data_IF_279208447276
#
_entry.id   IF_279208447276
#
_cell.length_a   1.000
_cell.length_b   1.000
_cell.length_c   1.000
_cell.angle_alpha   90.00
_cell.angle_beta   90.00
_cell.angle_gamma   90.00
#
_symmetry.space_group_name_H-M   'P 1'
#
loop_
_entity.id
_entity.type
_entity.pdbx_description
1 polymer ?
#
# COMPACT_ATOMS: atom_id res chain seq x y z
N UNK A 1 4.60 3.03 -6.29
CA UNK A 1 3.58 3.19 -5.37
C UNK A 1 3.71 4.42 -5.21
N UNK A 2 3.03 5.20 -3.88
CA UNK A 2 2.62 6.75 -3.72
C UNK A 2 2.08 7.92 -4.83
N UNK A 3 1.90 7.25 -5.57
CA UNK A 3 1.65 7.83 -7.26
C UNK A 3 -0.38 8.06 -6.93
N UNK A 4 -0.72 7.41 -6.61
CA UNK A 4 -2.28 7.31 -6.75
C UNK A 4 -3.04 8.72 -6.01
N UNK A 5 -2.88 9.21 -4.82
CA UNK A 5 -3.21 10.34 -4.80
C UNK A 5 -2.64 11.43 -5.10
N UNK A 6 -1.75 12.37 -5.67
CA UNK A 6 -0.93 13.04 -6.53
C UNK A 6 -1.56 12.69 -7.79
N UNK A 7 -1.97 11.74 -8.11
CA UNK A 7 -2.29 11.64 -9.62
C UNK A 7 -3.89 11.77 -9.11
N UNK A 8 -4.76 11.90 -7.90
CA UNK A 8 -5.88 11.87 -8.25
C UNK A 8 -6.20 13.71 -7.82
N UNK A 9 -5.06 14.25 -7.79
CA UNK A 9 -5.09 15.63 -7.52
C UNK A 9 -4.53 15.87 -9.23
N UNK A 10 -3.91 15.72 -9.64
CA UNK A 10 -3.97 15.63 -11.23
C UNK A 10 -5.06 15.86 -11.88
N UNK A 11 -5.85 14.89 -11.62
CA UNK A 11 -7.41 14.36 -12.52
C UNK A 11 -8.16 15.58 -11.72
N UNK A 12 -8.03 16.10 -11.24
CA UNK A 12 -9.11 17.16 -10.22
C UNK A 12 -8.46 18.40 -11.03
N UNK A 13 -6.90 18.81 -10.79
CA UNK A 13 -6.50 19.93 -11.43
C UNK A 13 -6.82 20.00 -13.06
N UNK A 14 -6.81 18.87 -14.06
CA UNK A 14 -7.26 18.66 -15.28
C UNK A 14 -8.86 18.87 -15.39
N UNK A 15 -9.42 19.35 -14.42
CA UNK A 15 -10.68 19.87 -14.78
C UNK A 15 -12.21 18.62 -14.68
N UNK A 16 -11.86 17.43 -13.99
CA UNK A 16 -12.56 16.39 -14.00
C UNK A 16 -13.18 16.72 -12.92
N UNK A 17 -14.73 16.53 -13.48
CA UNK A 17 -16.46 16.85 -12.88
C UNK A 17 -16.73 15.56 -11.89
N UNK A 18 -16.45 14.60 -12.10
CA UNK A 18 -17.10 13.85 -11.50
C UNK A 18 -16.59 13.21 -10.22
N UNK A 19 -17.08 12.49 -9.60
CA UNK A 19 -16.21 12.11 -7.98
C UNK A 19 -14.52 11.36 -8.71
N UNK A 20 -13.94 11.55 -7.84
CA UNK A 20 -12.80 11.34 -7.93
C UNK A 20 -12.14 10.16 -6.59
N UNK A 21 -11.76 8.98 -6.73
CA UNK A 21 -11.56 7.68 -5.84
C UNK A 21 -10.08 7.69 -5.71
N UNK A 22 -9.35 7.69 -4.65
CA UNK A 22 -8.21 6.76 -4.75
C UNK A 22 -7.77 5.67 -4.07
N UNK A 23 -7.90 4.37 -4.51
CA UNK A 23 -7.91 3.23 -3.89
C UNK A 23 -6.16 2.66 -3.49
N UNK A 24 -5.76 2.99 -2.21
CA UNK A 24 -4.21 2.43 -2.10
C UNK A 24 -4.35 2.33 -0.33
N UNK A 25 -3.23 1.25 -0.49
CA UNK A 25 -2.68 0.64 0.63
C UNK A 25 -1.79 1.28 1.79
N UNK A 26 -2.20 1.30 2.68
CA UNK A 26 -1.79 1.55 3.47
C UNK A 26 -0.15 2.32 3.41
N UNK A 27 0.57 1.24 3.55
CA UNK A 27 2.17 1.77 3.12
C UNK A 27 2.27 3.17 1.70
N UNK A 28 1.58 2.52 0.58
CA UNK A 28 1.30 3.48 -0.06
C UNK A 28 0.61 5.12 0.52
N UNK A 29 -0.17 5.13 1.12
CA UNK A 29 -0.67 6.07 1.67
C UNK A 29 0.54 6.81 2.43
N UNK A 30 0.90 5.79 3.59
CA UNK A 30 2.19 6.32 4.54
C UNK A 30 3.77 7.11 3.36
N UNK A 31 3.23 6.69 2.11
CA UNK A 31 4.91 7.73 1.35
C UNK A 31 4.72 9.18 0.79
N UNK A 32 3.89 9.14 0.83
CA UNK A 32 3.56 10.71 0.60
C UNK A 32 1.67 11.22 1.29
N UNK A 33 0.98 11.19 2.51
CA UNK A 33 0.24 11.76 2.97
C UNK A 33 0.04 13.46 2.81
N UNK A 34 1.33 14.28 2.91
CA UNK A 34 0.98 15.41 2.81
C UNK A 34 0.48 15.72 1.31
N UNK A 35 0.15 15.05 0.41
CA UNK A 35 -0.88 15.63 -0.31
C UNK A 35 -2.17 15.98 0.02
N UNK A 36 -2.42 15.53 0.86
CA UNK A 36 -4.14 15.82 1.20
C UNK A 36 -3.98 17.58 1.73
N UNK A 37 -2.96 18.20 2.46
CA UNK A 37 -2.62 18.98 3.02
C UNK A 37 -2.93 19.79 1.48
N UNK A 38 -2.03 19.24 0.46
CA UNK A 38 -1.98 19.87 -0.94
C UNK A 38 -3.62 20.20 -1.40
N UNK A 39 -4.19 19.30 -1.21
CA UNK A 39 -5.62 19.16 -1.78
C UNK A 39 -6.77 19.69 -0.72
N UNK A 40 -6.17 19.93 0.47
CA UNK A 40 -7.02 21.27 1.07
C UNK A 40 -6.54 22.84 0.62
N UNK A 41 -5.45 23.00 0.15
CA UNK A 41 -4.92 24.10 -0.11
C UNK A 41 -5.59 24.99 -1.13
N UNK A 42 -5.66 23.52 -2.11
CA UNK A 42 -6.06 23.85 -3.68
C UNK A 42 -7.82 23.36 -4.11
N UNK A 43 -8.41 23.49 -2.83
CA UNK A 43 -9.92 23.20 -2.43
C UNK A 43 -10.76 21.86 -3.46
N UNK A 44 -8.90 21.14 -3.53
CA UNK A 44 -9.61 20.08 -4.31
C UNK A 44 -10.34 18.56 -3.74
N UNK A 45 -11.45 18.14 -4.29
CA UNK A 45 -12.50 16.85 -3.28
C UNK A 45 -11.28 15.91 -4.24
N UNK A 46 -11.28 15.20 -3.26
CA UNK A 46 -10.51 13.52 -3.31
C UNK A 46 -11.01 12.60 -2.59
N UNK A 47 -11.64 11.31 -2.55
CA UNK A 47 -11.87 10.64 -1.39
C UNK A 47 -10.72 9.63 -1.61
N UNK A 48 -10.08 9.49 -0.70
CA UNK A 48 -8.69 8.22 -0.73
C UNK A 48 -9.64 7.40 0.31
N UNK A 49 -9.58 5.86 0.00
CA UNK A 49 -10.10 4.85 0.56
C UNK A 49 -8.79 3.95 0.73
N UNK A 50 -7.86 4.26 1.97
CA UNK A 50 -6.52 3.49 2.50
C UNK A 50 -7.25 1.81 2.74
N UNK A 51 -7.10 1.31 2.01
CA UNK A 51 -6.96 -0.50 2.54
C UNK A 51 -5.59 -0.99 3.73
N UNK A 52 -6.12 -1.20 4.44
CA UNK A 52 -4.96 -1.36 6.01
C UNK A 52 -4.63 -2.72 6.27
N UNK A 53 -3.82 -3.28 5.47
CA UNK A 53 -3.11 -4.81 5.81
C UNK A 53 -2.07 -4.54 6.78
N UNK A 54 -1.50 -3.32 7.12
CA UNK A 54 -0.19 -3.41 8.12
C UNK A 54 0.54 -3.56 7.28
N UNK A 55 0.97 -3.28 6.12
CA UNK A 55 2.19 -3.21 5.37
C UNK A 55 2.18 -3.48 4.04
N UNK A 56 3.74 -3.78 3.76
CA UNK A 56 3.34 -3.83 2.00
C UNK A 56 3.12 -5.17 1.82
N UNK A 57 2.39 -6.01 2.09
CA UNK A 57 1.35 -7.48 1.72
C UNK A 57 2.13 -8.50 0.78
N UNK A 58 1.67 -7.51 -0.50
CA UNK A 58 2.57 -7.66 -1.96
C UNK A 58 4.18 -8.22 -1.82
N UNK A 59 4.45 -7.20 -1.56
CA UNK A 59 6.09 -7.88 -1.64
C UNK A 59 6.43 -8.66 -0.55
N UNK A 60 5.63 -8.77 0.92
CA UNK A 60 5.95 -9.99 1.26
C UNK A 60 5.51 -11.16 1.11
N UNK A 61 4.59 -11.30 0.21
CA UNK A 61 4.13 -12.75 -0.16
C UNK A 61 5.14 -13.00 -1.47
N UNK A 62 5.74 -11.72 -1.92
CA UNK A 62 6.89 -11.98 -3.06
C UNK A 62 8.43 -12.76 -2.56
N UNK A 63 8.49 -12.14 -1.61
CA UNK A 63 9.87 -12.53 -0.62
C UNK A 63 9.44 -14.05 -0.29
N UNK A 64 8.38 -14.47 0.37
CA UNK A 64 8.15 -15.52 0.82
C UNK A 64 8.24 -16.47 0.21
N UNK A 65 7.51 -16.37 -1.62
CA UNK A 65 7.72 -16.95 -2.80
C UNK A 65 8.54 -17.23 -2.92
N UNK A 66 9.58 -16.60 -2.89
CA UNK A 66 10.96 -15.97 -3.62
C UNK A 66 12.28 -17.11 -2.60
N UNK A 67 12.17 -16.68 -1.88
CA UNK A 67 13.15 -16.91 -0.69
C UNK A 67 13.05 -17.63 0.64
N UNK A 68 11.74 -17.69 0.68
CA UNK A 68 10.93 -18.62 1.96
C UNK A 68 10.62 -17.52 3.41
N UNK A 69 11.17 -16.45 3.38
CA UNK A 69 11.13 -15.65 4.63
C UNK A 69 10.81 -14.28 3.91
N UNK A 70 10.23 -13.45 4.86
CA UNK A 70 10.27 -12.06 4.70
C UNK A 70 11.07 -10.92 5.71
N UNK A 71 11.23 -9.72 5.41
CA UNK A 71 11.87 -8.65 6.46
C UNK A 71 11.17 -7.29 6.00
N UNK A 72 11.23 -6.87 6.98
CA UNK A 72 10.83 -5.00 7.15
C UNK A 72 8.79 -4.69 6.22
N UNK A 73 8.68 -5.74 5.56
CA UNK A 73 7.18 -5.55 5.08
C UNK A 73 6.51 -5.31 5.68
N UNK A 74 6.04 -5.75 6.74
CA UNK A 74 4.65 -5.57 7.78
C UNK A 74 5.00 -4.22 8.62
N UNK A 75 4.38 -3.45 9.26
CA UNK A 75 4.07 -2.17 10.05
C UNK A 75 4.05 -2.88 11.47
N UNK A 76 5.50 -3.52 12.17
CA UNK A 76 5.79 -4.15 13.50
C UNK A 76 7.20 -3.56 14.06
N UNK A 77 6.75 -3.49 15.27
CA UNK A 77 7.96 -3.18 16.54
C UNK A 77 9.04 -3.87 16.19
N UNK A 78 9.65 -3.85 16.95
CA UNK A 78 10.74 -4.60 17.01
C UNK A 78 10.26 -5.49 18.59
N UNK A 79 10.66 -6.97 18.63
CA UNK A 79 10.80 -7.62 19.48
C UNK A 79 12.23 -8.03 20.54
N UNK A 80 12.18 -9.00 20.96
CA UNK A 80 12.73 -8.73 22.22
C UNK A 80 14.95 -9.64 21.38
N UNK A 81 14.32 -10.05 20.61
CA UNK A 81 15.85 -10.16 19.75
C UNK A 81 15.95 -9.44 18.33
N UNK A 82 15.08 -7.98 18.64
CA UNK A 82 15.15 -7.27 17.58
C UNK A 82 14.94 -7.42 16.04
N UNK A 83 14.47 -8.42 15.84
CA UNK A 83 13.50 -8.88 14.62
C UNK A 83 12.47 -8.11 14.74
N UNK A 84 12.15 -7.76 13.40
CA UNK A 84 10.64 -6.85 13.31
C UNK A 84 9.27 -7.45 13.58
N UNK A 85 9.04 -8.16 14.47
CA UNK A 85 8.18 -9.54 14.64
C UNK A 85 6.77 -9.14 15.85
N UNK A 86 7.63 -8.29 16.35
CA UNK A 86 6.97 -7.98 17.53
C UNK A 86 5.04 -7.45 17.17
N UNK A 87 4.63 -6.79 18.00
CA UNK A 87 3.22 -5.94 17.73
C UNK A 87 2.84 -5.06 16.42
N UNK A 88 1.87 -5.40 15.87
CA UNK A 88 1.69 -4.02 15.12
C UNK A 88 1.29 -2.93 15.16
N UNK A 89 1.81 -1.61 14.11
CA UNK A 89 2.14 -0.70 14.72
C UNK A 89 0.31 -0.24 14.88
N UNK A 90 -0.19 0.58 15.83
CA UNK A 90 -1.09 1.45 16.08
C UNK A 90 -0.75 2.79 15.20
N UNK A 91 -1.26 2.53 13.57
CA UNK A 91 -1.26 3.96 13.06
C UNK A 91 -2.41 4.13 12.86
N UNK A 92 -2.91 5.38 13.62
CA UNK A 92 -4.45 6.04 13.22
C UNK A 92 -4.32 7.09 12.10
N UNK A 93 -4.62 6.60 10.70
CA UNK A 93 -4.86 7.21 9.84
C UNK A 93 -6.37 8.29 9.69
N UNK A 94 -7.12 8.00 10.16
CA UNK A 94 -8.04 9.09 10.31
C UNK A 94 -7.39 10.23 10.97
N UNK A 95 -6.75 9.99 12.01
CA UNK A 95 -6.22 11.22 12.77
C UNK A 95 -4.97 12.28 11.87
N UNK A 96 -4.01 11.10 10.93
CA UNK A 96 -3.12 11.77 10.40
C UNK A 96 -4.01 12.54 9.09
N UNK A 97 -5.17 12.11 8.60
CA UNK A 97 -5.78 13.06 7.78
C UNK A 97 -6.78 13.77 7.83
N UNK A 98 -6.85 13.67 9.39
CA UNK A 98 -7.71 15.41 9.91
C UNK A 98 -6.64 16.35 10.55
N UNK A 99 -5.53 16.13 10.87
CA UNK A 99 -4.25 16.81 10.93
C UNK A 99 -3.91 17.64 9.65
N UNK A 100 -4.20 17.52 8.38
CA UNK A 100 -4.46 18.18 7.26
C UNK A 100 -5.46 18.50 6.79
N UNK A 101 -6.76 18.35 7.70
CA UNK A 101 -7.75 19.53 6.93
C UNK A 101 -8.76 18.54 6.37
N UNK A 102 -8.78 16.98 6.21
CA UNK A 102 -9.66 16.15 5.18
C UNK A 102 -10.61 15.70 6.44
N UNK A 103 -11.46 15.04 5.99
CA UNK A 103 -12.45 14.23 6.65
C UNK A 103 -12.36 13.13 6.78
N UNK A 104 -12.34 12.33 8.02
CA UNK A 104 -12.16 10.93 7.83
C UNK A 104 -12.92 9.91 8.59
N UNK A 105 -13.01 8.90 7.78
CA UNK A 105 -13.80 7.27 8.61
C UNK A 105 -13.28 6.12 8.91
N UNK A 106 -13.21 5.72 10.05
CA UNK A 106 -12.53 4.09 9.86
C UNK A 106 -13.60 3.34 9.91
N UNK A 107 -13.76 2.51 9.28
CA UNK A 107 -15.12 1.47 9.17
C UNK A 107 -14.47 -0.08 9.27
N UNK A 108 -15.06 -0.76 9.57
CA UNK A 108 -14.93 -1.89 10.10
C UNK A 108 -16.08 -3.15 9.60
N UNK A 109 -16.97 -2.37 9.12
CA UNK A 109 -18.25 -3.40 7.94
C UNK A 109 -18.25 -2.72 6.57
N UNK A 110 -19.52 -3.17 6.23
CA UNK A 110 -19.91 -3.03 4.80
C UNK A 110 -20.69 -1.79 4.86
N UNK A 111 -21.38 -2.08 5.69
CA UNK A 111 -22.47 -1.49 6.22
C UNK A 111 -21.91 0.21 6.39
N UNK A 112 -21.09 0.50 7.36
CA UNK A 112 -20.01 1.53 7.48
C UNK A 112 -19.66 1.94 6.45
N UNK A 113 -18.91 1.13 5.75
CA UNK A 113 -18.18 1.46 4.50
C UNK A 113 -19.22 2.52 3.34
N UNK A 114 -20.48 1.65 3.29
CA UNK A 114 -21.52 1.92 2.30
C UNK A 114 -21.85 3.43 2.66
N UNK A 115 -21.99 3.73 4.57
CA UNK A 115 -22.57 5.18 5.37
C UNK A 115 -21.25 6.28 4.83
N UNK A 116 -19.93 5.45 5.13
CA UNK A 116 -18.85 6.32 5.16
C UNK A 116 -18.71 7.02 3.56
N UNK A 117 -19.25 6.46 2.26
CA UNK A 117 -18.84 6.36 1.26
C UNK A 117 -19.87 7.57 0.63
N UNK A 118 -20.77 7.17 1.40
CA UNK A 118 -22.56 8.16 0.89
C UNK A 118 -22.07 9.53 1.45
N UNK A 119 -21.49 9.46 3.36
CA UNK A 119 -21.61 11.27 3.62
C UNK A 119 -20.20 11.76 3.21
N UNK A 120 -19.12 10.61 2.70
CA UNK A 120 -17.94 11.32 1.77
C UNK A 120 -18.39 11.82 0.31
N UNK A 121 -19.12 11.12 0.02
CA UNK A 121 -19.90 11.87 -1.58
C UNK A 121 -20.23 13.41 -1.29
N UNK A 122 -21.28 13.71 0.02
CA UNK A 122 -21.96 14.99 0.07
C UNK A 122 -20.78 15.91 0.86
N UNK A 123 -19.93 15.51 1.21
CA UNK A 123 -18.66 16.27 1.42
C UNK A 123 -17.83 17.24 0.70
N UNK A 124 -17.61 18.34 0.89
CA UNK A 124 -16.77 19.52 -0.17
C UNK A 124 -15.24 19.05 -0.02
N UNK A 125 -15.24 18.58 1.13
CA UNK A 125 -13.58 18.51 1.48
C UNK A 125 -12.78 17.25 0.97
N UNK A 126 -11.40 17.16 1.03
CA UNK A 126 -10.84 15.86 0.89
C UNK A 126 -11.35 15.13 1.51
N UNK A 127 -11.65 13.89 1.36
CA UNK A 127 -11.92 12.64 2.28
C UNK A 127 -10.61 11.73 2.68
N UNK A 128 -11.09 10.93 3.92
CA UNK A 128 -10.52 9.65 3.77
C UNK A 128 -11.13 8.69 4.38
N UNK A 129 -11.23 7.51 3.49
CA UNK A 129 -12.13 6.34 4.40
C UNK A 129 -10.89 5.41 4.70
N UNK A 130 -10.87 4.81 6.05
CA UNK A 130 -9.71 3.52 6.21
C UNK A 130 -10.53 3.09 6.75
N UNK A 131 -10.16 1.47 5.91
CA UNK A 131 -10.62 0.36 5.85
C UNK A 131 -9.99 -0.97 6.00
N UNK A 132 -10.02 -1.53 7.79
CA UNK A 132 -9.14 -2.32 8.00
C UNK A 132 -9.14 -3.91 6.82
N UNK A 133 -8.55 -4.31 6.71
CA UNK A 133 -8.96 -5.21 5.67
C UNK A 133 -7.78 -7.15 6.01
N UNK A 134 -8.26 -7.84 5.77
CA UNK A 134 -7.48 -9.37 6.02
C UNK A 134 -6.35 -9.21 5.37
N UNK A 135 -4.92 -9.26 6.84
CA UNK A 135 -3.74 -8.94 6.13
C UNK A 135 -2.84 -10.10 5.00
N UNK A 136 -3.34 -11.11 5.41
CA UNK A 136 -2.70 -12.35 4.68
C UNK A 136 -4.04 -12.88 3.57
N UNK A 137 -4.69 -12.38 3.47
CA UNK A 137 -5.75 -13.17 2.36
C UNK A 137 -5.71 -12.51 0.96
N UNK A 138 -5.27 -13.21 -0.32
CA UNK A 138 -4.47 -12.86 -1.16
C UNK A 138 -5.77 -13.87 -2.41
N UNK A 139 -5.71 -13.15 -3.51
CA UNK A 139 -6.34 -14.01 -4.45
C UNK A 139 -5.60 -15.23 -4.98
N UNK A 140 -6.00 -15.94 -5.51
CA UNK A 140 -5.29 -17.00 -6.59
C UNK A 140 -3.98 -16.58 -6.96
N UNK A 141 -2.85 -17.13 -7.53
CA UNK A 141 -1.70 -17.43 -7.90
C UNK A 141 -1.53 -17.34 -9.38
N UNK A 142 -0.99 -16.04 -10.22
CA UNK A 142 -1.16 -15.80 -11.80
C UNK A 142 -0.72 -17.34 -12.25
N UNK A 143 -0.20 -17.60 -11.75
CA UNK A 143 1.07 -19.18 -11.89
C UNK A 143 1.97 -18.87 -13.32
N UNK A 144 2.40 -17.40 -13.51
CA UNK A 144 3.10 -17.02 -14.35
C UNK A 144 4.62 -16.64 -13.54
N UNK A 145 5.75 -16.87 -14.52
CA UNK A 145 7.03 -16.74 -13.60
C UNK A 145 7.29 -15.15 -13.78
N UNK A 146 7.96 -14.73 -12.44
CA UNK A 146 8.14 -13.63 -12.42
C UNK A 146 9.64 -13.20 -12.56
N UNK A 147 9.77 -12.40 -12.87
CA UNK A 147 11.41 -11.86 -12.81
C UNK A 147 11.23 -11.28 -11.59
N UNK A 148 11.79 -11.90 -10.73
CA UNK A 148 11.50 -11.27 -9.13
C UNK A 148 13.22 -11.66 -8.86
N UNK A 149 14.21 -10.76 -8.71
CA UNK A 149 15.47 -10.75 -8.46
C UNK A 149 15.38 -11.14 -7.08
N UNK A 150 16.21 -12.29 -6.17
CA UNK A 150 16.58 -12.40 -4.96
C UNK A 150 17.91 -11.46 -4.64
N UNK A 151 18.20 -10.86 -3.65
CA UNK A 151 18.67 -9.90 -3.01
C UNK A 151 20.44 -10.04 -3.60
N UNK A 152 21.06 -9.55 -4.18
CA UNK A 152 22.06 -9.32 -4.87
C UNK A 152 23.14 -9.54 -3.68
N UNK A 153 23.45 -8.65 -2.56
CA UNK A 153 24.15 -8.47 -1.37
C UNK A 153 22.86 -9.09 -0.58
N UNK A 154 23.80 -10.61 0.38
CA UNK A 154 23.21 -10.80 1.41
C UNK A 154 24.18 -12.03 2.16
N UNK A 155 24.06 -11.78 3.09
CA UNK A 155 24.73 -12.97 4.53
C UNK A 155 24.01 -14.45 4.39
N UNK A 156 22.61 -14.57 3.84
CA UNK A 156 22.29 -15.54 3.78
C UNK A 156 22.48 -16.47 2.63
N UNK A 157 22.98 -17.71 3.11
CA UNK A 157 23.54 -18.86 2.10
C UNK A 157 22.03 -19.27 1.03
N UNK A 158 21.36 -19.40 1.54
CA UNK A 158 19.88 -19.93 1.06
C UNK A 158 19.63 -18.61 -0.27
N UNK A 159 19.63 -17.54 0.02
CA UNK A 159 19.26 -16.89 -0.53
C UNK A 159 20.31 -16.16 -1.84
N UNK A 160 21.71 -16.62 -1.59
CA UNK A 160 22.74 -16.28 -2.12
C UNK A 160 22.82 -18.12 -3.75
N UNK A 161 22.66 -18.90 -2.67
CA UNK A 161 21.64 -19.83 -3.44
C UNK A 161 20.85 -19.87 -4.49
N UNK A 162 19.47 -19.15 -4.11
CA UNK A 162 18.52 -18.69 -5.11
C UNK A 162 18.67 -17.55 -5.85
N UNK A 163 19.69 -16.58 -5.74
CA UNK A 163 20.10 -15.73 -6.50
C UNK A 163 20.85 -16.73 -8.03
N UNK A 164 21.74 -17.32 -7.45
CA UNK A 164 22.62 -18.36 -8.91
C UNK A 164 22.01 -18.60 -9.55
N UNK A 165 20.96 -19.49 -8.98
CA UNK A 165 19.32 -19.96 -9.56
C UNK A 165 18.87 -18.88 -11.06
N UNK A 166 18.43 -17.55 -10.42
CA UNK A 166 17.73 -16.72 -10.64
C UNK A 166 18.73 -16.15 -11.75
N UNK A 167 19.87 -15.94 -11.86
CA UNK A 167 20.89 -15.41 -12.99
C UNK A 167 21.25 -16.27 -14.18
N UNK A 168 21.05 -17.94 -13.94
CA UNK A 168 20.98 -18.84 -14.52
C UNK A 168 19.64 -19.13 -15.12
N UNK A 169 18.31 -18.53 -15.09
CA UNK A 169 17.57 -18.42 -15.48
C UNK A 169 17.43 -17.50 -16.23
N UNK A 170 17.59 -16.25 -15.53
CA UNK A 170 17.85 -15.11 -16.97
C UNK A 170 18.43 -15.23 -17.61
N UNK A 171 19.74 -15.60 -17.69
CA UNK A 171 20.63 -15.98 -19.23
C UNK A 171 19.93 -16.93 -20.12
N UNK A 172 19.33 -17.62 -20.02
CA UNK A 172 18.08 -18.88 -20.96
C UNK A 172 17.16 -18.01 -21.85
N UNK A 173 17.15 -16.83 -20.88
CA UNK A 173 15.33 -16.14 -21.46
C UNK A 173 15.91 -15.83 -23.17
N UNK A 174 15.12 -15.65 -24.22
CA UNK A 174 15.33 -15.21 -25.02
C UNK A 174 14.97 -13.59 -25.47
N UNK A 175 16.42 -13.10 -25.92
CA UNK A 175 15.57 -11.60 -26.17
C UNK A 175 15.56 -11.43 -27.37
N UNK A 176 14.05 -10.53 -27.51
CA UNK A 176 13.52 -10.19 -28.61
C UNK A 176 13.86 -8.48 -28.76
N UNK A 177 15.03 -8.63 -29.18
CA UNK A 177 15.93 -7.31 -29.73
C UNK A 177 15.18 -6.87 -31.13
#
# INVERSE_FOLDING_TARGET
MGYELPASLGIRLAGATGEVYAFIGDGTYLMNPSELATAVQEGLKVTVLVMDNHGYQVIRRLQLATVGHSFGNEFRTRDSSMALEGDYLAIDFCKNAESMGARAWHVETEEELRRALAEARAETRPCLVHVEIEKHHFGPPSEVWWDVAPAEVTDDAETRRLRESYEQGRARQRYYG
#
